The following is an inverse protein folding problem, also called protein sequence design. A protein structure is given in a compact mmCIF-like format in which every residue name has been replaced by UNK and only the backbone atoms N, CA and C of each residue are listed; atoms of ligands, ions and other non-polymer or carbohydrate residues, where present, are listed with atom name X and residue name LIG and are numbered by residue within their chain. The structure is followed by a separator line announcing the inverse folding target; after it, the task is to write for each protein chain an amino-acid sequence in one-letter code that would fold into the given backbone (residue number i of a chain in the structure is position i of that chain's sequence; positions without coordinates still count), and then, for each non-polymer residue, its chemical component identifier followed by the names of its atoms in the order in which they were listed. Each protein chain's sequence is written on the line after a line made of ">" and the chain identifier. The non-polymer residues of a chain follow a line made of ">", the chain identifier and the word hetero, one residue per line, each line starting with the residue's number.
data_IF_898441145911
#
_entry.id   IF_898441145911
#
_cell.length_a   1.000
_cell.length_b   1.000
_cell.length_c   1.000
_cell.angle_alpha   90.00
_cell.angle_beta   90.00
_cell.angle_gamma   90.00
#
_symmetry.space_group_name_H-M   'P 1'
#
loop_
_entity.id
_entity.type
_entity.pdbx_description
1 polymer ?
#
# COMPACT_ATOMS: atom_id res chain seq x y z
N UNK A 1 -14.16 11.04 9.53
CA UNK A 1 -12.93 10.20 10.00
C UNK A 1 -12.26 10.62 11.07
N UNK A 2 -12.34 10.42 12.31
CA UNK A 2 -11.35 10.75 13.20
C UNK A 2 -9.84 10.30 13.18
N UNK A 3 -9.60 12.12 13.44
CA UNK A 3 -7.61 11.97 13.62
C UNK A 3 -6.93 11.23 13.64
N UNK A 4 -7.24 10.24 15.31
CA UNK A 4 -7.16 9.39 15.62
C UNK A 4 -6.68 8.46 14.78
N UNK A 5 -7.65 7.57 13.93
CA UNK A 5 -7.57 6.54 12.65
C UNK A 5 -6.18 6.53 11.55
N UNK A 6 -6.68 8.08 11.25
CA UNK A 6 -5.65 8.20 10.29
C UNK A 6 -3.65 8.16 11.04
N UNK A 7 -3.81 8.36 12.26
CA UNK A 7 -2.54 8.49 13.28
C UNK A 7 -2.48 6.95 13.60
N UNK A 8 -2.90 6.30 13.76
CA UNK A 8 -2.97 4.47 14.18
C UNK A 8 -2.96 4.13 12.85
N UNK A 9 -3.23 4.13 11.59
CA UNK A 9 -2.51 3.92 10.32
C UNK A 9 -1.20 4.17 9.99
N UNK A 10 -1.07 5.59 10.28
CA UNK A 10 0.85 6.12 9.59
C UNK A 10 1.51 5.39 10.65
N UNK A 11 1.07 5.17 12.28
CA UNK A 11 2.36 4.29 12.78
C UNK A 11 2.55 2.76 12.63
N UNK A 12 1.34 2.10 12.09
CA UNK A 12 1.21 0.84 11.92
C UNK A 12 2.18 0.33 10.29
N UNK A 13 1.60 1.80 9.48
CA UNK A 13 2.03 1.63 8.08
C UNK A 13 3.49 1.91 8.31
N UNK A 14 4.02 3.02 8.84
CA UNK A 14 5.40 3.18 9.08
C UNK A 14 6.39 2.07 9.60
N UNK A 15 5.26 1.67 11.26
CA UNK A 15 5.69 0.13 11.19
C UNK A 15 6.31 -1.05 10.28
N UNK A 16 5.83 -1.08 9.24
CA UNK A 16 5.52 -2.27 8.20
C UNK A 16 6.74 -1.97 7.40
N UNK A 17 6.95 -0.40 7.15
CA UNK A 17 7.57 0.02 6.01
C UNK A 17 9.41 0.34 6.69
N UNK A 18 9.67 0.25 8.08
CA UNK A 18 10.77 -0.26 8.83
C UNK A 18 10.99 -1.85 8.79
N UNK A 19 10.17 -2.55 9.09
CA UNK A 19 10.23 -4.11 8.81
C UNK A 19 10.57 -4.29 7.67
N UNK A 20 10.29 -3.78 6.72
CA UNK A 20 10.80 -4.18 5.10
C UNK A 20 11.88 -3.77 4.60
N UNK A 21 12.05 -2.60 5.20
CA UNK A 21 13.62 -1.86 4.81
C UNK A 21 15.01 -2.78 5.82
N UNK A 22 14.55 -3.50 6.90
CA UNK A 22 15.35 -4.16 7.94
C UNK A 22 15.56 -5.27 7.11
N UNK A 23 14.54 -5.70 6.70
CA UNK A 23 14.93 -7.31 5.70
C UNK A 23 16.35 -7.08 4.86
N UNK A 24 16.41 -6.21 4.62
CA UNK A 24 18.06 -6.01 3.22
C UNK A 24 19.09 -6.21 3.85
N UNK A 25 19.34 -5.60 5.07
CA UNK A 25 21.00 -5.15 5.85
C UNK A 25 21.06 -6.44 6.63
N UNK A 26 20.02 -7.41 7.27
CA UNK A 26 19.72 -8.13 8.15
C UNK A 26 20.28 -9.09 7.21
N UNK A 27 20.59 -9.78 6.12
CA UNK A 27 20.86 -11.13 5.22
C UNK A 27 19.43 -11.98 5.27
N UNK A 28 18.67 -11.53 5.90
CA UNK A 28 17.12 -13.20 5.95
C UNK A 28 16.44 -12.55 4.86
N UNK A 29 16.89 -12.45 3.56
CA UNK A 29 16.09 -12.76 2.70
C UNK A 29 15.60 -14.13 1.91
N UNK A 30 15.89 -15.22 3.08
CA UNK A 30 15.44 -16.58 3.42
C UNK A 30 13.95 -16.42 3.72
N UNK A 31 14.17 -15.41 5.01
CA UNK A 31 12.74 -15.39 5.47
C UNK A 31 11.69 -14.86 4.94
N UNK A 32 11.82 -13.86 4.00
CA UNK A 32 11.14 -12.94 3.33
C UNK A 32 9.54 -13.96 2.66
N UNK A 33 9.45 -15.03 2.76
CA UNK A 33 8.40 -15.95 2.60
C UNK A 33 7.71 -15.76 3.66
N UNK A 34 7.74 -16.05 4.83
CA UNK A 34 7.60 -16.47 6.10
C UNK A 34 6.94 -14.99 6.68
N UNK A 35 7.66 -13.90 6.93
CA UNK A 35 7.23 -12.39 6.87
C UNK A 35 5.94 -12.17 5.95
N UNK A 36 6.22 -11.85 4.41
CA UNK A 36 4.82 -11.70 3.76
C UNK A 36 3.91 -12.64 3.80
N UNK A 37 3.49 -14.31 4.81
CA UNK A 37 3.05 -15.08 5.20
C UNK A 37 2.03 -14.47 6.49
N UNK A 38 3.06 -14.12 7.06
CA UNK A 38 2.45 -13.19 8.28
C UNK A 38 1.92 -12.58 8.56
N UNK A 39 2.38 -11.17 7.51
CA UNK A 39 1.77 -10.13 6.89
C UNK A 39 0.27 -10.27 6.73
N UNK A 40 0.50 -11.36 5.51
CA UNK A 40 -1.16 -11.58 4.36
C UNK A 40 -1.87 -12.22 5.18
N UNK A 41 -1.31 -13.49 6.04
CA UNK A 41 -2.20 -14.51 6.51
C UNK A 41 -2.80 -13.89 7.70
N UNK A 42 -2.06 -12.68 8.47
CA UNK A 42 -3.13 -11.76 9.17
C UNK A 42 -4.40 -11.47 9.12
N UNK A 43 -4.40 -10.99 7.86
CA UNK A 43 -5.51 -9.82 7.20
C UNK A 43 -6.25 -11.11 6.78
N UNK A 44 -5.97 -12.43 6.26
CA UNK A 44 -6.84 -13.48 5.99
C UNK A 44 -7.85 -14.00 7.35
N UNK A 45 -6.76 -14.45 8.40
CA UNK A 45 -7.27 -14.41 9.90
C UNK A 45 -8.74 -13.51 10.21
N UNK A 46 -8.08 -12.22 10.03
CA UNK A 46 -8.48 -11.19 11.14
C UNK A 46 -9.95 -11.29 10.10
N UNK A 47 -10.31 -11.43 8.42
CA UNK A 47 -11.23 -11.55 7.44
C UNK A 47 -11.79 -12.80 7.98
N UNK A 48 -11.72 -13.83 8.00
CA UNK A 48 -12.42 -15.04 8.41
C UNK A 48 -13.19 -14.41 9.87
N UNK A 49 -12.18 -14.02 10.71
CA UNK A 49 -12.73 -14.09 11.89
C UNK A 49 -14.41 -12.68 12.16
N UNK A 50 -13.91 -11.71 11.62
CA UNK A 50 -15.12 -10.68 11.16
C UNK A 50 -16.02 -11.25 10.06
N UNK A 51 -15.63 -12.19 9.07
CA UNK A 51 -17.01 -12.59 8.77
C UNK A 51 -17.71 -13.65 9.80
N UNK A 52 -17.45 -14.15 10.27
CA UNK A 52 -18.16 -15.39 11.33
C UNK A 52 -18.84 -14.85 12.47
N UNK A 53 -17.88 -13.87 12.71
CA UNK A 53 -19.09 -12.61 13.56
C UNK A 53 -20.05 -11.87 13.03
N UNK A 54 -19.43 -11.50 11.80
CA UNK A 54 -21.03 -10.20 11.21
C UNK A 54 -21.86 -11.26 10.33
N UNK A 55 -21.81 -12.54 10.36
CA UNK A 55 -22.40 -13.30 9.46
C UNK A 55 -22.87 -12.79 7.96
N UNK A 56 -21.85 -12.14 7.61
CA UNK A 56 -22.23 -11.47 6.14
C UNK A 56 -21.86 -12.26 5.12
N UNK A 57 -23.16 -12.84 4.19
CA UNK A 57 -22.83 -13.46 3.23
C UNK A 57 -22.18 -12.70 2.25
N UNK A 58 -20.54 -13.03 1.75
CA UNK A 58 -19.85 -12.53 0.97
C UNK A 58 -20.52 -13.23 -0.67
N UNK A 59 -21.23 -12.29 -1.22
CA UNK A 59 -21.14 -12.24 -2.88
C UNK A 59 -20.48 -12.96 -3.98
N UNK A 60 -20.75 -13.77 -4.46
CA UNK A 60 -19.50 -14.00 -5.99
C UNK A 60 -18.67 -12.60 -6.10
N UNK A 61 -19.48 -11.30 -6.52
CA UNK A 61 -18.88 -10.20 -7.08
C UNK A 61 -17.72 -9.49 -6.04
N UNK A 62 -18.01 -9.69 -4.19
CA UNK A 62 -17.14 -9.38 -3.29
C UNK A 62 -15.98 -10.18 -3.40
N UNK A 63 -16.02 -11.85 -3.75
CA UNK A 63 -15.05 -12.40 -3.83
C UNK A 63 -13.69 -12.10 -5.14
N UNK A 64 -14.69 -11.77 -6.14
CA UNK A 64 -13.90 -11.30 -7.00
C UNK A 64 -13.47 -10.20 -7.04
N UNK A 65 -13.71 -8.98 -6.32
CA UNK A 65 -12.84 -8.21 -6.25
C UNK A 65 -11.86 -8.16 -5.27
N UNK A 66 -12.50 -8.55 -3.80
CA UNK A 66 -11.32 -9.35 -2.70
C UNK A 66 -10.11 -9.66 -3.74
N UNK A 67 -10.66 -10.65 -4.23
CA UNK A 67 -8.97 -11.58 -5.48
C UNK A 67 -8.38 -10.32 -5.93
N UNK A 68 -9.03 -9.60 -6.98
CA UNK A 68 -8.18 -8.40 -7.67
C UNK A 68 -7.57 -7.60 -6.92
N UNK A 69 -8.20 -7.02 -5.61
CA UNK A 69 -7.29 -6.24 -4.86
C UNK A 69 -6.08 -7.03 -3.78
N UNK A 70 -6.54 -8.50 -3.73
CA UNK A 70 -5.26 -9.21 -3.22
C UNK A 70 -4.09 -9.24 -3.99
N UNK A 71 -4.34 -9.96 -5.35
CA UNK A 71 -3.41 -10.06 -6.54
C UNK A 71 -3.07 -8.66 -6.90
N UNK A 72 -3.48 -7.55 -7.35
CA UNK A 72 -2.42 -6.56 -7.43
C UNK A 72 -2.05 -5.88 -6.27
N UNK A 73 -2.10 -6.26 -5.14
CA UNK A 73 -1.58 -6.13 -3.81
C UNK A 73 -0.16 -6.57 -3.94
N UNK A 74 -0.20 -7.98 -4.27
CA UNK A 74 0.56 -8.82 -4.11
C UNK A 74 2.26 -8.58 -5.18
N UNK A 75 0.87 -8.25 -6.39
CA UNK A 75 2.04 -8.13 -7.18
C UNK A 75 2.88 -6.64 -6.67
N UNK A 76 2.47 -5.62 -6.69
CA UNK A 76 2.58 -4.48 -5.65
C UNK A 76 3.88 -4.32 -5.11
N UNK A 77 4.00 -5.35 -3.96
CA UNK A 77 4.90 -5.69 -3.00
C UNK A 77 5.89 -6.43 -3.76
N UNK A 78 5.80 -7.36 -4.96
CA UNK A 78 7.04 -8.13 -5.58
C UNK A 78 7.49 -6.79 -6.22
N UNK A 79 6.83 -5.88 -6.87
CA UNK A 79 7.97 -5.07 -7.90
C UNK A 79 8.56 -3.87 -7.15
N UNK A 80 7.94 -3.60 -5.97
CA UNK A 80 8.70 -2.81 -4.64
C UNK A 80 9.92 -3.61 -4.12
N UNK A 81 9.73 -4.90 -4.02
CA UNK A 81 10.83 -5.53 -3.47
C UNK A 81 11.87 -5.86 -4.52
N UNK A 82 11.53 -5.86 -5.83
CA UNK A 82 12.21 -5.81 -6.96
C UNK A 82 13.12 -4.35 -7.17
N UNK A 83 12.69 -3.24 -6.91
CA UNK A 83 12.95 -2.06 -7.08
C UNK A 83 14.28 -1.61 -5.87
N UNK A 84 13.86 -2.01 -4.38
CA UNK A 84 14.58 -1.86 -3.34
C UNK A 84 16.04 -2.87 -3.72
N UNK A 85 16.33 -3.77 -4.88
CA UNK A 85 17.23 -4.62 -4.86
C UNK A 85 18.01 -3.68 -5.93
N UNK A 86 17.62 -2.69 -6.59
CA UNK A 86 18.16 -2.10 -7.79
C UNK A 86 18.28 -0.23 -7.35
N UNK A 87 17.72 0.05 -6.40
CA UNK A 87 17.46 1.30 -5.80
C UNK A 87 17.38 1.55 -4.47
N UNK A 88 17.79 2.56 -3.92
CA UNK A 88 17.77 2.88 -2.30
C UNK A 88 16.96 2.97 -1.61
N UNK A 89 15.83 2.33 -0.35
CA UNK A 89 14.95 2.44 -0.03
C UNK A 89 14.66 3.85 0.39
N UNK A 90 15.24 4.72 0.52
CA UNK A 90 15.15 6.29 0.49
C UNK A 90 14.44 7.22 -0.85
N UNK A 91 14.83 6.79 -1.93
CA UNK A 91 14.04 7.21 -3.10
C UNK A 91 12.61 5.92 -3.53
N UNK A 92 12.60 4.84 -3.03
CA UNK A 92 12.06 3.91 -3.73
C UNK A 92 10.43 4.08 -3.01
N UNK A 93 10.83 4.34 -1.63
CA UNK A 93 9.52 4.40 -0.84
C UNK A 93 8.90 5.60 -1.14
N UNK A 94 9.35 6.84 -1.31
CA UNK A 94 8.69 8.34 -1.73
C UNK A 94 7.86 7.91 -3.23
N UNK A 95 8.97 7.33 -4.12
CA UNK A 95 8.52 7.17 -5.70
C UNK A 95 7.20 6.43 -5.10
N UNK A 96 7.04 5.16 -4.52
CA UNK A 96 6.03 4.38 -4.56
C UNK A 96 4.76 5.63 -4.26
N UNK A 97 4.82 6.17 -2.96
CA UNK A 97 3.81 6.54 -2.14
C UNK A 97 3.31 7.75 -3.18
N UNK A 98 4.01 8.88 -3.44
CA UNK A 98 3.85 10.06 -4.30
C UNK A 98 3.16 9.40 -6.10
N UNK A 99 3.98 7.91 -6.23
CA UNK A 99 3.61 7.45 -7.51
C UNK A 99 1.48 6.61 -7.11
N UNK A 100 1.46 6.34 -6.47
CA UNK A 100 0.35 5.89 -5.96
C UNK A 100 -0.86 7.06 -5.77
N UNK A 101 -0.41 8.36 -4.64
CA UNK A 101 -1.55 9.17 -4.53
C UNK A 101 -1.70 9.78 -5.97
N UNK A 102 -0.59 9.79 -7.10
CA UNK A 102 -0.60 10.70 -8.54
C UNK A 102 -1.40 9.58 -9.31
N UNK A 103 -1.52 8.41 -9.21
CA UNK A 103 -1.85 7.54 -10.21
C UNK A 103 -3.58 7.56 -9.79
N UNK A 104 -3.42 6.97 -8.27
CA UNK A 104 -5.50 6.72 -7.86
C UNK A 104 -5.50 8.56 -7.91
N UNK A 105 -5.27 9.24 -7.87
CA UNK A 105 -6.25 10.68 -8.30
C UNK A 105 -6.47 10.61 -9.66
N UNK A 106 -5.96 10.16 -10.69
CA UNK A 106 -5.77 9.97 -11.94
C UNK A 106 -7.07 9.54 -12.03
N UNK A 107 -6.99 7.72 -11.88
CA UNK A 107 -8.14 6.95 -11.75
C UNK A 107 -8.99 7.08 -11.29
N UNK A 108 -8.93 8.38 -10.13
CA UNK A 108 -10.75 8.79 -9.80
C UNK A 108 -11.42 9.38 -10.53
N UNK A 109 -10.36 10.49 -11.41
CA UNK A 109 -10.72 11.34 -12.54
C UNK A 109 -11.60 10.76 -13.08
N UNK A 110 -10.69 9.92 -13.74
CA UNK A 110 -11.29 8.95 -15.09
C UNK A 110 -12.18 7.90 -14.86
N UNK A 111 -12.48 7.28 -14.03
CA UNK A 111 -13.47 6.05 -13.68
C UNK A 111 -14.37 7.00 -13.28
N UNK A 112 -14.25 7.84 -12.27
CA UNK A 112 -15.58 8.83 -11.47
C UNK A 112 -16.08 9.88 -12.12
N UNK A 113 -14.76 10.55 -12.51
CA UNK A 113 -15.16 11.84 -12.82
C UNK A 113 -15.41 12.90 -11.76
N UNK A 114 -14.46 12.53 -10.90
CA UNK A 114 -14.52 13.46 -9.40
C UNK A 114 -13.30 14.46 -9.88
N UNK A 115 -13.80 15.73 -9.36
CA UNK A 115 -13.45 17.04 -9.38
C UNK A 115 -12.46 17.51 -8.48
N UNK A 116 -11.02 17.39 -8.51
CA UNK A 116 -10.26 17.72 -7.84
C UNK A 116 -9.66 18.99 -7.41
N UNK A 117 -10.14 19.93 -6.47
CA UNK A 117 -9.56 20.79 -5.96
C UNK A 117 -8.45 21.29 -6.48
N UNK A 118 -8.20 22.75 -6.70
CA UNK A 118 -7.01 23.47 -6.70
C UNK A 118 -5.52 22.77 -5.64
N UNK A 119 -6.09 22.71 -4.33
CA UNK A 119 -5.33 22.47 -3.17
C UNK A 119 -4.78 20.86 -3.25
N UNK A 120 -5.84 20.07 -3.53
CA UNK A 120 -5.36 18.50 -4.09
C UNK A 120 -4.12 18.47 -5.18
N UNK A 121 -4.49 19.51 -6.20
CA UNK A 121 -3.39 19.17 -7.41
C UNK A 121 -2.32 19.88 -6.98
N UNK A 122 -1.91 21.24 -6.27
CA UNK A 122 -1.23 21.28 -5.57
C UNK A 122 -0.36 20.79 -4.84
N UNK A 123 -0.95 19.84 -4.18
CA UNK A 123 -0.30 18.64 -2.90
C UNK A 123 0.14 17.38 -4.14
N UNK A 124 -0.15 17.22 -5.30
CA UNK A 124 0.22 16.15 -5.95
C UNK A 124 1.38 16.55 -7.06
N UNK A 125 1.11 17.76 -7.16
CA UNK A 125 2.49 18.72 -7.48
C UNK A 125 3.62 18.55 -6.76
N UNK A 126 3.61 19.44 -5.51
CA UNK A 126 4.44 19.52 -4.84
C UNK A 126 5.22 18.12 -4.63
N UNK A 127 4.22 16.63 -4.34
CA UNK A 127 4.66 15.67 -4.14
C UNK A 127 5.48 15.33 -5.71
N UNK A 128 5.47 15.33 -6.62
CA UNK A 128 5.65 15.21 -7.66
C UNK A 128 7.25 16.08 -7.83
N UNK A 129 7.33 17.00 -7.39
CA UNK A 129 8.48 17.69 -7.30
C UNK A 129 9.54 17.73 -5.94
N UNK A 130 8.82 16.93 -5.32
CA UNK A 130 9.80 16.64 -4.04
C UNK A 130 10.29 15.17 -4.36
N UNK A 131 9.80 14.43 -5.13
CA UNK A 131 10.66 13.46 -5.58
C UNK A 131 11.12 13.83 -6.67
N UNK A 132 11.55 14.37 -7.26
CA UNK A 132 12.17 15.09 -8.50
C UNK A 132 13.48 15.29 -7.91
N UNK A 133 13.25 16.48 -7.01
CA UNK A 133 14.43 16.55 -6.15
C UNK A 133 15.50 15.85 -5.31
N UNK A 134 14.97 14.60 -4.71
CA UNK A 134 15.19 13.41 -4.49
C UNK A 134 16.04 12.16 -5.17
N UNK A 135 15.61 12.55 -6.40
CA UNK A 135 16.29 11.47 -7.67
C UNK A 135 17.42 12.54 -7.89
#
# INVERSE_FOLDING_TARGET
>A
MSLFLLLVAFVLTGVTSISNTSLIPLKLKAFRGLYLLGLWGSGVVLGLITMAITKHRSDKNDISIGMVMGVGGAIAMILLLLSLKTTPAMVAFPVRSCGNIAITAVISLLAWKERLSLRQWLGIAFGLVSIYLLV
#
